data_IF_105822132397
#
_entry.id   IF_105822132397
#
_cell.length_a   1.000
_cell.length_b   1.000
_cell.length_c   1.000
_cell.angle_alpha   90.00
_cell.angle_beta   90.00
_cell.angle_gamma   90.00
#
_symmetry.space_group_name_H-M   'P 1'
#
loop_
_entity.id
_entity.type
_entity.pdbx_description
1 polymer ?
#
# COMPACT_ATOMS: atom_id res chain seq x y z
N UNK A 1 45.04 25.05 20.78
CA UNK A 1 44.14 25.30 19.81
C UNK A 1 42.63 24.80 19.91
N UNK A 2 42.75 24.28 21.04
CA UNK A 2 40.98 24.00 21.58
C UNK A 2 39.85 24.28 22.22
N UNK A 3 40.30 26.24 22.21
CA UNK A 3 38.96 26.95 22.57
C UNK A 3 38.12 27.27 21.33
N UNK A 4 38.53 26.79 19.84
CA UNK A 4 37.64 27.42 19.07
C UNK A 4 36.57 26.11 18.74
N UNK A 5 37.16 24.77 18.97
CA UNK A 5 36.43 23.76 18.49
C UNK A 5 35.10 23.43 20.22
N UNK A 6 35.71 24.15 21.05
CA UNK A 6 34.47 24.01 21.94
C UNK A 6 33.36 24.90 21.95
N UNK A 7 33.95 26.22 21.44
CA UNK A 7 33.02 27.05 21.17
C UNK A 7 32.02 27.26 20.15
N UNK A 8 32.07 26.52 19.14
CA UNK A 8 31.69 25.85 18.43
C UNK A 8 30.75 24.65 18.60
N UNK A 9 30.95 23.50 18.90
CA UNK A 9 30.21 22.54 19.77
C UNK A 9 29.08 22.99 20.38
N UNK A 10 29.02 24.29 21.65
CA UNK A 10 28.26 25.09 22.36
C UNK A 10 27.75 25.50 21.55
N UNK A 11 27.74 26.43 20.50
CA UNK A 11 27.17 27.30 19.47
C UNK A 11 25.95 26.17 19.42
N UNK A 12 26.72 25.26 18.31
CA UNK A 12 26.61 24.14 17.39
C UNK A 12 24.92 23.11 18.35
N UNK A 13 25.47 23.36 19.59
CA UNK A 13 24.48 22.78 20.92
C UNK A 13 23.07 23.62 21.23
N UNK A 14 23.26 24.95 21.22
CA UNK A 14 22.54 26.31 21.44
C UNK A 14 21.49 26.32 20.79
N UNK A 15 21.98 26.19 19.09
CA UNK A 15 21.32 26.26 17.70
C UNK A 15 20.61 25.36 17.78
N UNK A 16 20.94 24.08 17.81
CA UNK A 16 20.28 22.95 18.10
C UNK A 16 18.50 22.79 19.22
N UNK A 17 19.49 23.05 20.00
CA UNK A 17 18.45 23.55 21.24
C UNK A 17 17.37 24.16 21.02
N UNK A 18 17.38 25.09 20.22
CA UNK A 18 16.84 26.44 20.07
C UNK A 18 15.41 26.36 19.10
N UNK A 19 16.22 25.49 17.90
CA UNK A 19 15.39 24.75 16.95
C UNK A 19 14.55 23.76 17.62
N UNK A 20 14.95 23.18 18.32
CA UNK A 20 13.87 21.96 19.23
C UNK A 20 13.03 22.40 19.75
N UNK A 21 13.27 24.04 20.33
CA UNK A 21 12.11 24.74 21.14
C UNK A 21 11.14 25.24 20.25
N UNK A 22 11.55 25.72 18.75
CA UNK A 22 10.65 26.08 17.42
C UNK A 22 10.23 24.83 17.02
N UNK A 23 8.90 24.33 18.08
CA UNK A 23 7.73 23.20 17.56
C UNK A 23 7.67 22.88 15.99
N UNK A 24 7.14 21.68 15.36
CA UNK A 24 6.67 21.86 14.09
C UNK A 24 5.43 22.84 13.79
N UNK A 25 5.64 23.48 13.19
CA UNK A 25 4.67 24.50 12.15
C UNK A 25 3.31 23.38 12.37
N UNK A 26 2.29 23.83 13.40
CA UNK A 26 1.14 23.44 13.25
C UNK A 26 0.54 23.12 10.82
N UNK A 27 0.55 23.91 10.38
CA UNK A 27 0.11 23.21 9.05
C UNK A 27 0.97 22.15 8.26
N UNK A 28 2.35 22.01 9.04
CA UNK A 28 3.33 20.87 8.85
C UNK A 28 2.82 19.66 9.23
N UNK A 29 2.43 19.37 10.51
CA UNK A 29 1.87 18.61 11.28
C UNK A 29 0.39 18.35 10.83
N UNK A 30 -0.37 19.29 10.30
CA UNK A 30 -1.49 18.71 9.43
C UNK A 30 -1.27 18.53 8.38
N UNK A 31 -0.24 18.54 7.74
CA UNK A 31 -0.04 18.56 6.04
C UNK A 31 0.35 16.50 6.32
N UNK A 32 1.13 15.94 7.79
CA UNK A 32 1.45 14.73 7.56
C UNK A 32 0.53 14.16 8.16
N UNK A 33 -0.15 14.42 8.90
CA UNK A 33 -1.39 13.77 8.76
C UNK A 33 -2.38 13.09 8.47
N UNK A 34 -2.95 14.57 7.54
CA UNK A 34 -4.05 14.27 6.36
C UNK A 34 -3.05 13.20 5.29
N UNK A 35 -1.96 13.51 5.09
CA UNK A 35 -1.67 12.40 3.99
C UNK A 35 -1.28 10.80 4.54
N UNK A 36 -0.86 11.58 5.72
CA UNK A 36 -0.50 9.32 6.49
C UNK A 36 -2.11 9.17 6.49
N UNK A 37 -3.28 10.38 7.07
CA UNK A 37 -4.42 9.56 7.08
C UNK A 37 -4.85 8.81 5.39
N UNK A 38 -4.83 9.65 4.50
CA UNK A 38 -4.86 8.81 3.18
C UNK A 38 -4.60 7.70 2.79
N UNK A 39 -2.95 8.01 3.15
CA UNK A 39 -2.45 6.68 2.50
C UNK A 39 -2.32 5.45 3.54
N UNK A 40 -2.82 5.43 5.09
CA UNK A 40 -3.50 4.68 5.43
C UNK A 40 -4.39 3.76 4.71
N UNK A 41 -5.48 5.03 4.96
CA UNK A 41 -6.65 4.34 4.16
C UNK A 41 -6.91 3.97 2.60
N UNK A 42 -6.02 4.48 2.07
CA UNK A 42 -5.42 3.72 0.72
C UNK A 42 -5.06 2.63 0.94
N UNK A 43 -4.06 2.04 1.47
CA UNK A 43 -3.02 0.91 2.12
C UNK A 43 -3.79 -0.02 2.76
N UNK A 44 -4.65 0.26 3.81
CA UNK A 44 -5.78 -0.73 4.30
C UNK A 44 -6.68 -1.26 3.69
N UNK A 45 -7.58 -0.38 3.06
CA UNK A 45 -8.21 -0.50 2.01
C UNK A 45 -7.64 -1.04 0.61
N UNK A 46 -6.17 -1.36 0.23
CA UNK A 46 -5.76 -2.06 -0.73
C UNK A 46 -5.39 -3.28 -0.74
N UNK A 47 -5.00 -3.82 0.71
CA UNK A 47 -4.68 -4.65 1.25
C UNK A 47 -5.79 -5.84 1.91
N UNK A 48 -7.16 -4.89 1.71
CA UNK A 48 -8.13 -5.82 2.22
C UNK A 48 -8.70 -6.20 0.77
N UNK A 49 -8.49 -5.21 -0.16
CA UNK A 49 -9.17 -5.61 -1.69
C UNK A 49 -8.55 -6.80 -2.07
N UNK A 50 -7.15 -6.56 -1.95
CA UNK A 50 -6.42 -8.09 -2.60
C UNK A 50 -6.78 -9.20 -1.73
N UNK A 51 -6.78 -9.16 0.19
CA UNK A 51 -6.87 -10.20 0.56
C UNK A 51 -8.60 -10.64 0.08
N UNK A 52 -9.39 -9.80 0.05
CA UNK A 52 -10.83 -10.03 -0.14
C UNK A 52 -10.99 -10.80 -1.85
N UNK A 53 -10.21 -10.42 -2.94
CA UNK A 53 -9.74 -11.32 -3.72
C UNK A 53 -9.10 -12.75 -3.80
N UNK A 54 -8.60 -12.57 -2.64
CA UNK A 54 -7.63 -14.16 -2.85
C UNK A 54 -8.75 -14.86 -1.62
N UNK A 55 -9.68 -14.86 -0.82
CA UNK A 55 -10.85 -15.01 -0.34
C UNK A 55 -11.79 -15.39 -0.79
N UNK A 56 -12.22 -14.72 -1.78
CA UNK A 56 -13.70 -14.61 -3.16
C UNK A 56 -13.53 -16.22 -3.81
N UNK A 57 -13.87 -16.61 -3.72
CA UNK A 57 -14.54 -17.85 -5.01
C UNK A 57 -14.05 -17.09 -6.04
N UNK A 58 -13.69 -17.50 -7.25
CA UNK A 58 -13.12 -17.28 -8.37
C UNK A 58 -14.33 -16.84 -8.78
N UNK A 59 -15.01 -15.75 -9.39
CA UNK A 59 -17.03 -15.66 -9.75
C UNK A 59 -16.95 -16.53 -10.69
N UNK A 60 -17.79 -17.41 -9.89
CA UNK A 60 -18.41 -18.89 -10.69
C UNK A 60 -19.10 -18.21 -11.75
N UNK A 61 -18.35 -18.44 -12.88
CA UNK A 61 -18.60 -18.05 -14.70
C UNK A 61 -19.99 -19.01 -14.20
N UNK A 62 -21.13 -18.24 -15.09
CA UNK A 62 -22.64 -18.89 -14.57
C UNK A 62 -22.00 -20.15 -14.91
N UNK A 63 -22.58 -21.25 -14.28
CA UNK A 63 -21.63 -22.72 -14.60
C UNK A 63 -22.65 -22.90 -16.12
N UNK A 64 -21.51 -23.26 -17.17
CA UNK A 64 -22.01 -23.32 -18.62
C UNK A 64 -22.77 -24.22 -18.41
N UNK A 65 -23.90 -24.39 -18.88
CA UNK A 65 -25.17 -25.47 -19.09
C UNK A 65 -24.34 -26.92 -19.64
N UNK A 66 -24.61 -28.08 -19.57
CA UNK A 66 -23.58 -28.96 -19.88
C UNK A 66 -24.02 -28.99 -21.50
N UNK A 67 -25.27 -28.67 -21.79
CA UNK A 67 -25.39 -28.96 -23.18
C UNK A 67 -24.59 -27.50 -24.09
N UNK A 68 -24.41 -26.68 -23.89
CA UNK A 68 -23.42 -25.22 -23.43
C UNK A 68 -21.90 -26.11 -23.73
N UNK A 69 -21.60 -26.57 -22.76
CA UNK A 69 -19.90 -26.92 -22.71
C UNK A 69 -19.96 -28.00 -23.53
N UNK A 70 -20.55 -29.09 -24.04
CA UNK A 70 -20.67 -30.45 -24.72
C UNK A 70 -20.30 -29.37 -26.38
N UNK A 71 -21.45 -28.16 -26.31
CA UNK A 71 -21.21 -27.83 -27.79
C UNK A 71 -20.08 -26.48 -28.52
N UNK A 72 -19.44 -25.99 -27.02
CA UNK A 72 -17.81 -25.48 -27.23
C UNK A 72 -16.69 -26.65 -27.38
N UNK A 73 -17.01 -27.71 -26.61
CA UNK A 73 -16.33 -29.15 -26.88
C UNK A 73 -16.19 -29.62 -28.21
N UNK A 74 -17.08 -29.73 -29.04
CA UNK A 74 -17.30 -30.49 -30.37
C UNK A 74 -17.42 -29.09 -31.25
N UNK A 75 -17.37 -28.15 -30.82
CA UNK A 75 -16.29 -26.87 -32.05
C UNK A 75 -15.03 -26.69 -32.08
N UNK A 76 -14.51 -26.84 -30.38
CA UNK A 76 -12.73 -26.87 -30.56
C UNK A 76 -12.20 -28.16 -31.37
N UNK A 77 -12.94 -29.45 -31.31
CA UNK A 77 -12.40 -30.47 -31.95
C UNK A 77 -11.73 -31.27 -30.76
N UNK A 78 -12.35 -30.99 -29.63
CA UNK A 78 -11.05 -31.85 -28.62
C UNK A 78 -11.79 -33.16 -28.36
N UNK A 79 -11.01 -33.90 -28.95
CA UNK A 79 -11.37 -35.24 -28.82
C UNK A 79 -11.50 -35.22 -27.01
N UNK A 80 -12.41 -36.83 -26.48
CA UNK A 80 -12.86 -36.69 -25.41
C UNK A 80 -11.35 -37.16 -24.90
N UNK A 81 -10.82 -36.60 -23.77
CA UNK A 81 -9.86 -37.65 -22.95
C UNK A 81 -9.55 -39.38 -22.85
N UNK A 82 -9.69 -39.80 -23.80
CA UNK A 82 -10.29 -40.92 -23.61
C UNK A 82 -10.34 -42.38 -24.86
N UNK A 83 -9.64 -41.68 -25.79
CA UNK A 83 -8.96 -42.80 -26.90
C UNK A 83 -7.22 -42.35 -26.64
#
# INVERSE_FOLDING_TARGET
MDQDQFTFSENAGNVIKEEVAKGLNPGVIVLIVVVGLVVLFLGGNYALYIYARKTLPPKKKKPVSKKKLKKERLKQGVSAPGE
#
